data_IF_980518118806
#
_entry.id   IF_980518118806
#
_cell.length_a   1.000
_cell.length_b   1.000
_cell.length_c   1.000
_cell.angle_alpha   90.00
_cell.angle_beta   90.00
_cell.angle_gamma   90.00
#
_symmetry.space_group_name_H-M   'P 1'
#
loop_
_entity.id
_entity.type
_entity.pdbx_description
1 polymer ?
#
# COMPACT_ATOMS: atom_id res chain seq x y z
N UNK A 1 19.52 -17.69 8.74
CA UNK A 1 18.56 -17.75 7.84
C UNK A 1 16.91 -17.87 9.16
N UNK A 2 15.77 -16.36 8.99
CA UNK A 2 15.26 -16.75 9.75
C UNK A 2 14.20 -17.71 10.10
N UNK A 3 13.60 -18.29 10.53
CA UNK A 3 12.80 -19.36 10.71
C UNK A 3 11.45 -19.18 10.55
N UNK A 4 11.04 -18.74 9.52
CA UNK A 4 9.73 -18.60 8.70
C UNK A 4 8.75 -19.59 9.11
N UNK A 5 7.96 -19.56 9.95
CA UNK A 5 7.09 -20.22 10.19
C UNK A 5 5.99 -20.10 9.38
N UNK A 6 5.77 -20.88 8.40
CA UNK A 6 4.81 -21.33 7.67
C UNK A 6 3.17 -21.37 8.26
N UNK A 7 2.51 -19.94 8.20
CA UNK A 7 1.51 -19.51 8.81
C UNK A 7 0.47 -18.97 7.77
N UNK A 8 -0.28 -18.88 8.11
CA UNK A 8 -1.38 -18.15 6.85
C UNK A 8 -0.98 -16.69 7.07
N UNK A 9 -0.29 -16.19 7.42
CA UNK A 9 0.63 -15.21 7.47
C UNK A 9 1.57 -14.74 6.02
N UNK A 10 2.12 -16.12 6.65
CA UNK A 10 3.35 -16.20 5.06
C UNK A 10 3.02 -16.46 3.83
N UNK A 11 1.87 -17.17 4.04
CA UNK A 11 1.14 -17.30 2.57
C UNK A 11 0.81 -16.29 2.34
N UNK A 12 -0.33 -15.15 2.92
CA UNK A 12 -0.20 -14.06 2.38
C UNK A 12 0.38 -13.05 2.08
N UNK A 13 1.87 -13.15 2.40
CA UNK A 13 2.97 -12.34 2.29
C UNK A 13 3.39 -13.00 0.54
N UNK A 14 3.17 -14.21 0.75
CA UNK A 14 3.75 -14.83 -0.67
C UNK A 14 2.87 -14.25 -1.92
N UNK A 15 1.59 -14.32 -1.38
CA UNK A 15 0.36 -13.72 -2.32
C UNK A 15 0.83 -12.47 -2.79
N UNK A 16 1.12 -11.41 -1.72
CA UNK A 16 1.29 -10.15 -2.03
C UNK A 16 2.68 -9.56 -2.82
N UNK A 17 3.92 -11.00 -2.86
CA UNK A 17 5.33 -10.66 -3.14
C UNK A 17 4.81 -11.03 -4.85
N UNK A 18 3.71 -12.29 -5.07
CA UNK A 18 3.30 -12.70 -6.51
C UNK A 18 3.01 -11.37 -7.21
N UNK A 19 1.72 -10.61 -6.89
CA UNK A 19 1.10 -9.63 -6.68
C UNK A 19 2.14 -8.67 -7.46
N UNK A 20 3.14 -8.25 -6.73
CA UNK A 20 4.67 -7.21 -6.71
C UNK A 20 4.90 -7.69 -7.77
N UNK A 21 5.45 -9.00 -8.45
CA UNK A 21 5.88 -9.48 -9.44
C UNK A 21 5.08 -9.11 -10.59
N UNK A 22 4.09 -9.80 -10.82
CA UNK A 22 2.81 -9.22 -11.51
C UNK A 22 2.74 -7.69 -11.81
N UNK A 23 2.78 -6.85 -11.42
CA UNK A 23 2.67 -5.53 -11.22
C UNK A 23 3.99 -5.06 -12.10
N UNK A 24 5.33 -5.26 -11.69
CA UNK A 24 6.53 -5.37 -11.73
C UNK A 24 6.90 -5.52 -13.27
N UNK A 25 6.26 -6.88 -13.63
CA UNK A 25 5.94 -7.43 -15.10
C UNK A 25 5.18 -6.82 -15.97
N UNK A 26 4.41 -6.21 -15.56
CA UNK A 26 3.32 -5.36 -16.61
C UNK A 26 3.85 -4.18 -17.05
N UNK A 27 4.23 -3.49 -15.94
CA UNK A 27 5.34 -1.76 -15.79
C UNK A 27 6.07 -2.23 -16.70
N UNK A 28 7.23 -3.44 -17.03
CA UNK A 28 8.43 -3.60 -17.45
C UNK A 28 7.73 -3.64 -19.11
N UNK A 29 6.65 -4.67 -18.93
CA UNK A 29 6.28 -4.69 -20.51
C UNK A 29 5.60 -3.67 -21.36
N UNK A 30 4.92 -2.70 -20.39
CA UNK A 30 4.11 -1.11 -21.13
C UNK A 30 4.79 -0.27 -21.14
N UNK A 31 5.68 -0.08 -20.30
CA UNK A 31 6.38 1.56 -19.80
C UNK A 31 7.38 1.70 -19.74
N UNK A 32 8.10 0.94 -19.88
CA UNK A 32 10.10 0.36 -19.80
C UNK A 32 10.45 1.08 -20.82
N UNK A 33 11.00 1.37 -21.30
CA UNK A 33 12.12 1.80 -22.88
C UNK A 33 13.74 1.25 -22.86
N UNK A 34 13.83 0.02 -23.18
CA UNK A 34 14.91 -0.66 -23.16
C UNK A 34 15.78 -0.26 -24.62
N UNK A 35 16.83 -0.05 -24.63
CA UNK A 35 18.18 -0.27 -25.74
C UNK A 35 18.20 -1.13 -26.56
N UNK A 36 17.61 -2.57 -26.09
CA UNK A 36 18.04 -3.74 -27.42
C UNK A 36 16.81 -4.49 -26.56
N UNK A 37 16.17 -5.30 -27.57
CA UNK A 37 15.34 -6.57 -27.16
C UNK A 37 15.96 -7.43 -25.59
N UNK A 38 17.26 -7.50 -26.30
CA UNK A 38 17.54 -8.54 -24.93
C UNK A 38 18.05 -8.54 -24.09
N UNK A 39 17.63 -6.92 -23.89
CA UNK A 39 18.11 -6.51 -22.60
C UNK A 39 16.37 -6.68 -21.85
N UNK A 40 15.55 -6.34 -22.55
CA UNK A 40 13.94 -6.25 -22.23
C UNK A 40 13.78 -7.78 -21.96
N UNK A 41 14.37 -8.81 -22.48
CA UNK A 41 14.15 -10.41 -22.44
C UNK A 41 14.42 -10.92 -21.31
N UNK A 42 16.39 -10.03 -21.01
CA UNK A 42 17.11 -10.46 -19.67
C UNK A 42 15.72 -9.83 -18.45
N UNK A 43 15.49 -8.64 -18.20
CA UNK A 43 14.99 -8.57 -16.91
C UNK A 43 13.68 -8.81 -17.00
N UNK A 44 12.55 -9.04 -18.27
CA UNK A 44 11.63 -10.07 -17.94
C UNK A 44 11.64 -11.58 -17.46
N UNK A 45 13.10 -12.72 -18.14
CA UNK A 45 12.91 -13.42 -17.10
C UNK A 45 13.55 -13.52 -15.99
N UNK A 46 14.32 -12.28 -15.93
CA UNK A 46 14.85 -12.42 -14.08
C UNK A 46 13.26 -12.50 -13.23
N UNK A 47 12.59 -11.58 -13.39
CA UNK A 47 11.36 -11.28 -12.77
C UNK A 47 10.26 -12.32 -12.92
N UNK A 48 10.26 -13.17 -14.16
CA UNK A 48 9.45 -14.35 -14.31
C UNK A 48 9.81 -15.52 -13.27
N UNK A 49 11.47 -15.90 -12.82
CA UNK A 49 11.94 -16.82 -12.61
C UNK A 49 11.42 -16.75 -10.67
N UNK A 50 11.77 -15.24 -10.31
CA UNK A 50 11.12 -14.81 -9.02
C UNK A 50 10.22 -15.27 -8.61
N UNK A 51 9.24 -15.07 -9.62
CA UNK A 51 7.33 -15.06 -9.40
C UNK A 51 7.09 -16.43 -9.28
N UNK A 52 7.72 -17.53 -10.42
CA UNK A 52 7.65 -18.41 -10.52
C UNK A 52 7.82 -19.45 -8.82
N UNK A 53 9.33 -18.96 -8.40
CA UNK A 53 9.70 -19.83 -7.21
C UNK A 53 8.48 -19.16 -6.20
N UNK A 54 8.15 -17.92 -6.10
CA UNK A 54 7.09 -17.98 -4.81
C UNK A 54 5.80 -18.47 -6.02
N UNK A 55 5.70 -18.80 -6.52
CA UNK A 55 4.49 -19.41 -7.38
C UNK A 55 4.70 -21.26 -6.51
N UNK A 56 5.35 -21.31 -7.52
CA UNK A 56 5.61 -22.77 -6.19
C UNK A 56 5.36 -23.11 -4.70
N UNK A 57 6.07 -22.02 -3.74
CA UNK A 57 5.72 -22.08 -2.62
C UNK A 57 4.56 -21.32 -2.26
N UNK A 58 3.45 -20.96 -2.87
CA UNK A 58 2.28 -20.62 -2.66
C UNK A 58 1.65 -21.97 -2.99
N UNK A 59 1.56 -22.71 -4.19
CA UNK A 59 1.16 -24.30 -4.17
C UNK A 59 1.52 -24.84 -3.40
N UNK A 60 2.85 -25.12 -2.49
CA UNK A 60 3.17 -26.25 -1.89
C UNK A 60 2.39 -25.74 -0.35
N UNK A 61 2.01 -24.40 -0.20
CA UNK A 61 1.56 -24.22 1.38
C UNK A 61 -0.03 -24.48 0.45
N UNK A 62 -0.50 -23.90 -0.31
CA UNK A 62 -1.88 -24.23 -0.28
C UNK A 62 -1.97 -25.62 -0.15
N UNK A 63 -1.63 -26.33 -0.57
CA UNK A 63 -1.76 -27.96 -0.93
C UNK A 63 -1.47 -28.72 0.68
N UNK A 64 -0.58 -27.97 1.88
CA UNK A 64 -0.68 -28.18 2.68
C UNK A 64 -1.86 -28.02 4.09
N UNK A 65 -2.90 -27.00 3.41
CA UNK A 65 -3.69 -26.92 3.88
C UNK A 65 -4.03 -25.75 4.43
N UNK A 66 -2.78 -24.80 4.38
CA UNK A 66 -2.66 -23.85 5.05
C UNK A 66 -4.13 -22.45 4.78
N UNK A 67 -5.35 -22.25 5.69
CA UNK A 67 -5.58 -21.51 5.08
C UNK A 67 -5.52 -19.73 4.66
N UNK A 68 -6.17 -19.48 3.83
CA UNK A 68 -6.35 -18.30 3.06
C UNK A 68 -7.36 -17.76 2.44
N UNK A 69 -7.34 -16.44 2.56
CA UNK A 69 -8.61 -15.56 2.08
C UNK A 69 -9.00 -15.62 0.62
N UNK A 70 -9.75 -15.46 -0.31
CA UNK A 70 -9.64 -15.52 -1.40
C UNK A 70 -9.63 -14.00 -2.15
N UNK A 71 -10.09 -13.15 -1.21
CA UNK A 71 -9.19 -11.20 -1.42
C UNK A 71 -7.58 -11.50 -1.55
N UNK A 72 -7.23 -12.05 -0.71
CA UNK A 72 -5.68 -12.14 -0.64
C UNK A 72 -5.26 -12.51 -2.12
N UNK A 73 -5.81 -13.13 -2.95
CA UNK A 73 -5.29 -14.13 -4.14
C UNK A 73 -4.63 -12.86 -4.94
N UNK A 74 -3.75 -12.89 -5.47
CA UNK A 74 -3.25 -12.09 -7.06
C UNK A 74 -3.81 -12.59 -7.70
N UNK A 75 -3.59 -11.34 -8.82
CA UNK A 75 -4.54 -10.80 -9.36
C UNK A 75 -4.45 -12.41 -10.73
N UNK A 76 -3.29 -12.45 -10.88
CA UNK A 76 -2.89 -13.40 -12.01
C UNK A 76 -3.49 -15.27 -11.01
N UNK A 77 -4.03 -15.57 -10.07
CA UNK A 77 -4.97 -16.95 -9.62
C UNK A 77 -6.15 -16.16 -9.75
N UNK A 78 -6.86 -14.91 -9.51
CA UNK A 78 -7.84 -14.87 -9.91
C UNK A 78 -8.60 -15.47 -11.69
N UNK A 79 -9.86 -15.84 -11.19
CA UNK A 79 -10.45 -16.52 -12.08
C UNK A 79 -11.38 -15.24 -12.97
N UNK A 80 -11.04 -14.59 -14.04
CA UNK A 80 -11.13 -13.82 -15.05
C UNK A 80 -13.13 -13.58 -14.64
N UNK A 81 -13.48 -14.28 -14.41
CA UNK A 81 -15.16 -14.24 -14.30
C UNK A 81 -15.83 -14.28 -13.27
N UNK A 82 -14.61 -13.84 -12.23
CA UNK A 82 -15.15 -13.94 -11.38
C UNK A 82 -15.96 -12.22 -11.06
N UNK A 83 -17.27 -12.10 -10.61
CA UNK A 83 -17.74 -10.67 -10.59
C UNK A 83 -16.79 -9.82 -8.93
N UNK A 84 -16.73 -8.72 -9.67
CA UNK A 84 -15.58 -7.83 -8.36
C UNK A 84 -16.78 -7.57 -7.75
N UNK A 85 -17.25 -7.78 -6.49
CA UNK A 85 -18.12 -7.31 -5.35
C UNK A 85 -17.52 -5.83 -5.18
N UNK A 86 -18.39 -5.11 -6.07
CA UNK A 86 -18.04 -3.64 -5.70
C UNK A 86 -18.52 -3.49 -4.64
N UNK A 87 -18.48 -3.06 -3.38
CA UNK A 87 -18.66 -1.92 -2.31
C UNK A 87 -18.60 -0.74 -3.25
N UNK A 88 -19.54 -0.71 -4.06
CA UNK A 88 -19.62 0.83 -4.09
C UNK A 88 -20.21 1.45 -2.71
N UNK A 89 -19.38 2.49 -2.01
CA UNK A 89 -20.12 3.17 -1.32
C UNK A 89 -20.12 4.74 -2.20
N UNK A 90 -21.29 4.90 -1.83
CA UNK A 90 -21.84 6.16 -3.06
C UNK A 90 -21.69 7.13 -2.03
N UNK A 91 -21.20 8.35 -2.94
CA UNK A 91 -21.15 9.66 -2.82
C UNK A 91 -22.96 10.34 -1.88
N UNK A 92 -23.10 10.09 -0.90
CA UNK A 92 -24.37 11.25 -0.27
C UNK A 92 -24.05 12.03 0.23
N UNK A 93 -24.00 13.23 -0.32
CA UNK A 93 -23.83 14.51 0.09
C UNK A 93 -25.31 14.65 0.99
N UNK A 94 -24.95 15.14 2.53
CA UNK A 94 -25.85 15.85 3.38
C UNK A 94 -24.57 16.26 4.88
N UNK A 95 -24.57 17.66 4.79
CA UNK A 95 -24.25 18.26 6.24
C UNK A 95 -25.66 18.43 7.41
N UNK A 96 -25.47 19.18 8.10
CA UNK A 96 -24.23 18.99 9.13
C UNK A 96 -25.12 18.62 10.59
N UNK A 97 -24.89 17.80 11.49
CA UNK A 97 -24.74 18.30 12.92
C UNK A 97 -23.88 17.98 14.01
N UNK A 98 -23.70 18.99 14.68
CA UNK A 98 -23.03 19.33 16.00
C UNK A 98 -21.70 17.81 16.58
N UNK A 99 -21.02 18.84 17.03
CA UNK A 99 -20.08 18.72 18.05
C UNK A 99 -20.13 17.76 18.98
N UNK A 100 -18.98 16.91 19.19
CA UNK A 100 -18.19 16.66 20.86
C UNK A 100 -16.67 16.68 20.61
N UNK A 101 -16.04 17.16 21.60
CA UNK A 101 -14.56 17.68 21.90
C UNK A 101 -14.05 16.26 21.75
N UNK A 102 -13.20 15.55 21.26
CA UNK A 102 -12.31 14.50 21.36
C UNK A 102 -11.07 15.22 22.07
N UNK A 103 -10.97 15.31 23.00
CA UNK A 103 -9.49 16.23 24.18
C UNK A 103 -8.69 14.16 24.92
N UNK A 104 -7.75 14.04 24.00
CA UNK A 104 -6.77 12.97 24.15
C UNK A 104 -6.11 13.67 25.51
N UNK A 105 -6.30 13.55 26.51
CA UNK A 105 -5.63 13.72 28.06
C UNK A 105 -4.81 13.00 28.27
N UNK A 106 -3.27 13.06 27.78
CA UNK A 106 -2.13 12.43 28.99
C UNK A 106 -1.01 11.44 27.67
N UNK A 107 -0.14 11.47 27.61
CA UNK A 107 1.30 12.43 28.51
C UNK A 107 2.49 12.26 28.03
N UNK A 108 3.19 13.32 27.57
CA UNK A 108 5.06 13.59 27.70
C UNK A 108 5.59 12.13 27.02
N UNK A 109 5.51 12.03 26.09
CA UNK A 109 6.83 11.48 25.47
C UNK A 109 8.08 12.42 24.47
N UNK A 110 8.43 12.90 25.48
CA UNK A 110 9.73 13.55 25.51
C UNK A 110 10.61 13.78 24.01
N UNK A 111 9.82 13.81 22.78
CA UNK A 111 10.39 13.35 21.00
C UNK A 111 10.95 15.03 20.93
N UNK A 112 12.19 15.39 21.35
CA UNK A 112 13.17 16.55 20.46
C UNK A 112 11.67 17.25 19.35
N UNK A 113 11.87 18.42 19.44
CA UNK A 113 10.74 19.44 18.98
C UNK A 113 12.00 19.27 17.35
N UNK A 114 11.37 18.59 16.78
CA UNK A 114 11.93 18.41 15.33
C UNK A 114 11.18 19.73 14.93
N UNK A 115 11.45 20.80 14.67
CA UNK A 115 10.60 21.93 13.81
C UNK A 115 10.59 21.36 12.51
N UNK A 116 9.43 22.03 12.05
CA UNK A 116 9.03 21.92 10.96
C UNK A 116 9.74 22.07 9.94
N UNK A 117 10.64 20.94 8.95
CA UNK A 117 11.63 21.15 8.07
C UNK A 117 11.56 22.58 7.22
N UNK A 118 10.25 23.11 7.12
CA UNK A 118 10.07 24.35 7.00
C UNK A 118 10.11 25.62 7.53
N UNK A 119 9.92 25.32 8.79
CA UNK A 119 10.74 26.84 9.45
C UNK A 119 11.10 27.67 9.23
N UNK A 120 10.47 29.27 9.16
CA UNK A 120 10.94 30.59 9.02
C UNK A 120 10.64 30.57 7.18
N UNK A 121 10.06 29.44 6.08
CA UNK A 121 10.00 29.48 5.02
C UNK A 121 8.52 29.84 5.17
N UNK A 122 7.76 30.10 3.69
CA UNK A 122 6.54 30.16 3.73
C UNK A 122 5.92 28.74 3.49
N UNK A 123 6.37 27.95 3.37
CA UNK A 123 5.73 26.53 3.99
C UNK A 123 5.43 26.03 5.32
N UNK A 124 6.04 26.70 6.25
CA UNK A 124 5.83 26.84 7.80
C UNK A 124 3.92 26.94 7.99
N UNK A 125 3.97 25.42 8.73
CA UNK A 125 2.85 25.40 9.12
C UNK A 125 1.98 26.29 10.07
N UNK A 126 3.12 26.44 11.14
CA UNK A 126 2.78 26.97 12.27
C UNK A 126 2.70 28.69 12.15
N UNK A 127 3.45 29.36 11.06
CA UNK A 127 2.91 30.66 9.98
C UNK A 127 1.58 30.90 9.51
N UNK A 128 1.18 29.99 8.66
CA UNK A 128 -0.03 29.72 8.33
C UNK A 128 -1.37 29.65 9.11
N UNK A 129 -1.03 28.82 10.41
CA UNK A 129 -1.95 28.51 11.47
C UNK A 129 -2.23 30.07 12.11
N UNK A 130 -1.01 30.97 12.37
CA UNK A 130 -0.99 32.60 12.95
C UNK A 130 -1.61 32.97 12.36
N UNK A 131 -1.87 33.43 11.09
CA UNK A 131 -2.64 34.23 9.55
C UNK A 131 -3.87 33.51 9.97
N UNK A 132 -4.15 32.44 10.22
CA UNK A 132 -5.58 31.97 9.90
C UNK A 132 -6.16 32.42 11.26
N UNK A 133 -5.89 32.59 12.34
CA UNK A 133 -5.83 32.42 13.64
C UNK A 133 -6.15 34.52 13.71
N UNK A 134 -5.04 34.85 13.38
CA UNK A 134 -5.33 36.26 13.28
C UNK A 134 -6.80 37.05 12.43
N UNK A 135 -6.35 36.37 10.87
CA UNK A 135 -8.03 36.54 9.89
C UNK A 135 -9.31 36.62 10.88
N UNK A 136 -9.28 35.70 11.56
CA UNK A 136 -10.20 34.73 12.32
C UNK A 136 -10.88 35.86 13.48
N UNK A 137 -9.44 36.62 13.96
CA UNK A 137 -10.17 37.32 15.21
C UNK A 137 -10.22 38.70 14.72
N UNK A 138 -10.00 38.73 13.76
CA UNK A 138 -10.49 40.71 12.85
C UNK A 138 -12.01 40.25 12.66
N UNK A 139 -12.77 39.48 11.87
CA UNK A 139 -13.75 38.79 11.62
C UNK A 139 -14.75 38.77 12.70
#
# INVERSE_FOLDING_TARGET
MANIVENKYYLKTVHEEIDLFDRKLAHLLNFESFDNEADRAAATRKLTLKRDALVLTAKRLAGEGIEFNQNDLPRSFRPKDAPVAVETTEVAEAAPKTAEPFVPAGSNRSVRRQGSPYAGTSLDWQSSVQHYMQKKAKA
#
